data_IF_018023997067
#
_entry.id   IF_018023997067
#
_cell.length_a   1.000
_cell.length_b   1.000
_cell.length_c   1.000
_cell.angle_alpha   90.00
_cell.angle_beta   90.00
_cell.angle_gamma   90.00
#
_symmetry.space_group_name_H-M   'P 1'
#
loop_
_entity.id
_entity.type
_entity.pdbx_description
1 polymer ?
#
# COMPACT_ATOMS: atom_id res chain seq x y z
N UNK A 1 -9.62 27.99 -2.99
CA UNK A 1 -8.39 26.77 -3.09
C UNK A 1 -9.15 26.01 -3.52
N UNK A 2 -8.59 24.44 -4.35
CA UNK A 2 -9.27 23.42 -4.48
C UNK A 2 -9.31 22.68 -3.42
N UNK A 3 -10.62 21.99 -3.68
CA UNK A 3 -10.79 20.97 -1.92
C UNK A 3 -9.93 19.66 -2.70
N UNK A 4 -9.57 19.47 -1.51
CA UNK A 4 -9.27 18.09 -1.02
C UNK A 4 -9.47 16.48 -1.53
N UNK A 5 -9.52 16.21 -2.57
CA UNK A 5 -9.87 15.12 -2.75
C UNK A 5 -9.19 14.04 -1.70
N UNK A 6 -9.81 13.19 -0.76
CA UNK A 6 -9.34 11.90 -0.89
C UNK A 6 -9.68 10.87 -1.86
N UNK A 7 -8.07 10.18 -1.15
CA UNK A 7 -8.06 8.87 -2.37
C UNK A 7 -9.04 8.12 -1.72
N UNK A 8 -9.88 7.41 -2.51
CA UNK A 8 -10.99 6.26 -1.87
C UNK A 8 -10.24 4.58 -2.30
N UNK A 9 -10.00 3.99 -0.85
CA UNK A 9 -9.64 2.77 -0.67
C UNK A 9 -10.30 1.37 -1.22
N UNK A 10 -11.05 0.97 -1.96
CA UNK A 10 -12.43 0.00 -2.03
C UNK A 10 -12.13 -0.73 -0.14
N UNK A 11 -13.21 -1.17 0.59
CA UNK A 11 -13.68 -1.89 2.07
C UNK A 11 -13.20 -3.51 1.37
N UNK A 12 -13.03 -3.97 -0.01
CA UNK A 12 -13.10 -5.44 -0.31
C UNK A 12 -11.48 -5.29 -0.99
N UNK A 13 -11.07 -4.30 -1.00
CA UNK A 13 -9.10 -4.41 -1.38
C UNK A 13 -8.47 -5.36 -1.01
N UNK A 14 -7.99 -6.59 -1.72
CA UNK A 14 -6.47 -6.74 -1.40
C UNK A 14 -5.38 -6.72 -1.74
N UNK A 15 -4.50 -6.89 -0.81
CA UNK A 15 -2.96 -6.40 -0.74
C UNK A 15 -2.04 -7.76 -0.79
N UNK A 16 -1.64 -7.64 -1.67
CA UNK A 16 -0.67 -9.12 -1.97
C UNK A 16 1.02 -8.57 -2.13
N UNK A 17 2.01 -9.64 -1.92
CA UNK A 17 3.21 -9.52 -1.77
C UNK A 17 3.65 -10.42 -3.23
N UNK A 18 3.87 -9.39 -4.23
CA UNK A 18 4.56 -10.63 -5.70
C UNK A 18 5.78 -10.68 -5.92
N UNK A 19 6.57 -11.55 -6.02
CA UNK A 19 8.26 -11.13 -6.07
C UNK A 19 8.69 -11.41 -7.86
N UNK A 20 9.11 -10.76 -8.20
CA UNK A 20 9.62 -10.46 -9.34
C UNK A 20 10.56 -12.04 -9.82
N UNK A 21 10.46 -13.00 -9.61
CA UNK A 21 11.38 -14.02 -9.64
C UNK A 21 12.43 -14.33 -8.87
N UNK A 22 13.02 -15.37 -8.89
CA UNK A 22 14.46 -15.72 -8.16
C UNK A 22 14.86 -14.77 -8.04
N UNK A 23 15.61 -14.36 -7.04
CA UNK A 23 16.38 -13.01 -6.78
C UNK A 23 15.85 -11.83 -7.13
N UNK A 24 14.94 -11.62 -7.42
CA UNK A 24 13.90 -10.28 -7.53
C UNK A 24 14.33 -10.03 -9.40
N UNK A 25 14.99 -10.99 -10.05
CA UNK A 25 15.67 -10.83 -11.45
C UNK A 25 14.93 -9.89 -12.55
N UNK A 26 13.22 -10.25 -12.41
CA UNK A 26 12.33 -9.65 -13.62
C UNK A 26 11.78 -8.56 -12.95
N UNK A 27 12.66 -7.54 -11.79
CA UNK A 27 12.05 -6.45 -11.43
C UNK A 27 12.06 -5.10 -11.83
N UNK A 28 13.10 -4.63 -12.84
CA UNK A 28 13.12 -3.95 -13.94
C UNK A 28 12.25 -4.00 -14.80
N UNK A 29 11.88 -5.69 -15.19
CA UNK A 29 11.22 -5.61 -15.89
C UNK A 29 9.91 -5.66 -16.41
N UNK A 30 9.13 -6.11 -14.57
CA UNK A 30 7.92 -5.58 -14.30
C UNK A 30 7.75 -3.82 -13.86
N UNK A 31 8.97 -3.44 -13.37
CA UNK A 31 8.45 -2.04 -13.46
C UNK A 31 8.68 -1.46 -14.75
N UNK A 32 8.94 -1.40 -15.83
CA UNK A 32 8.95 -1.04 -16.98
C UNK A 32 8.12 -1.27 -17.97
N UNK A 33 7.69 -2.51 -17.58
CA UNK A 33 6.41 -2.81 -18.49
C UNK A 33 5.08 -3.04 -17.94
N UNK A 34 5.00 -2.10 -16.46
CA UNK A 34 3.71 -1.98 -16.03
C UNK A 34 2.66 -3.19 -15.19
N UNK A 35 3.79 -4.36 -14.96
CA UNK A 35 3.16 -5.54 -15.01
C UNK A 35 3.55 -6.54 -13.37
N UNK A 36 2.95 -7.65 -13.34
CA UNK A 36 3.54 -8.75 -11.88
C UNK A 36 2.75 -9.57 -12.84
N UNK A 37 4.14 -11.03 -12.32
CA UNK A 37 3.91 -12.24 -13.22
C UNK A 37 4.38 -13.16 -12.46
N UNK A 38 4.25 -14.60 -12.55
CA UNK A 38 3.82 -15.61 -11.76
C UNK A 38 3.74 -16.47 -12.64
N UNK A 39 5.18 -17.83 -12.32
CA UNK A 39 5.64 -18.77 -13.39
C UNK A 39 4.80 -20.00 -13.88
N UNK A 40 4.86 -20.66 -13.48
CA UNK A 40 4.22 -22.47 -13.51
C UNK A 40 4.02 -22.98 -15.41
N UNK A 41 4.94 -22.12 -16.42
CA UNK A 41 4.97 -22.42 -17.84
C UNK A 41 4.19 -23.45 -18.43
N UNK A 42 4.63 -24.63 -17.96
CA UNK A 42 4.03 -25.74 -18.44
C UNK A 42 2.22 -25.73 -18.02
N UNK A 43 1.89 -24.85 -17.14
CA UNK A 43 0.73 -24.93 -16.66
C UNK A 43 -0.05 -23.67 -17.84
N UNK A 44 -0.49 -24.06 -19.45
CA UNK A 44 -1.31 -22.87 -19.97
C UNK A 44 -2.00 -22.12 -19.72
N UNK A 45 -2.87 -21.60 -20.62
CA UNK A 45 -4.20 -20.87 -19.86
C UNK A 45 -4.99 -21.69 -19.54
N UNK A 46 -5.37 -21.75 -18.51
CA UNK A 46 -6.38 -22.50 -17.03
C UNK A 46 -7.50 -21.66 -17.65
N UNK A 47 -8.86 -21.46 -18.08
CA UNK A 47 -9.76 -20.78 -18.59
C UNK A 47 -9.73 -19.36 -17.15
N UNK A 48 -8.89 -18.54 -17.76
CA UNK A 48 -9.53 -17.54 -16.85
C UNK A 48 -10.57 -16.45 -16.35
N UNK A 49 -11.82 -16.95 -17.42
CA UNK A 49 -13.17 -16.59 -17.43
C UNK A 49 -13.80 -17.51 -16.63
N UNK A 50 -13.56 -18.65 -16.21
CA UNK A 50 -13.77 -19.65 -15.73
C UNK A 50 -13.02 -20.45 -14.45
N UNK A 51 -14.01 -20.15 -12.86
CA UNK A 51 -13.17 -20.47 -11.91
C UNK A 51 -13.19 -22.10 -11.98
N UNK A 52 -11.78 -22.41 -11.68
CA UNK A 52 -11.96 -23.73 -12.12
C UNK A 52 -11.24 -24.33 -10.35
N UNK A 53 -11.96 -25.72 -9.81
CA UNK A 53 -12.01 -25.60 -8.66
C UNK A 53 -10.14 -26.14 -7.93
N UNK A 54 -9.65 -25.83 -6.92
CA UNK A 54 -8.36 -25.86 -6.58
C UNK A 54 -8.02 -27.53 -6.71
N UNK A 55 -8.82 -28.69 -7.07
CA UNK A 55 -8.11 -29.93 -7.19
C UNK A 55 -8.48 -30.35 -8.05
N UNK A 56 -8.73 -29.44 -9.03
CA UNK A 56 -8.63 -29.74 -10.26
C UNK A 56 -6.95 -29.41 -10.96
N UNK A 57 -6.85 -28.02 -10.17
CA UNK A 57 -4.79 -27.21 -10.73
C UNK A 57 -4.31 -28.31 -10.07
N UNK A 58 -4.14 -28.70 -8.94
CA UNK A 58 -3.48 -29.74 -8.00
C UNK A 58 -3.24 -30.64 -8.85
N UNK A 59 -4.28 -31.58 -9.54
CA UNK A 59 -4.00 -32.52 -10.44
C UNK A 59 -3.33 -32.02 -11.94
N UNK A 60 -3.46 -30.56 -12.62
CA UNK A 60 -2.81 -30.63 -13.57
C UNK A 60 -1.29 -30.21 -12.97
N UNK A 61 -1.32 -29.63 -11.80
CA UNK A 61 0.10 -29.73 -11.66
C UNK A 61 0.91 -30.81 -10.86
N UNK A 62 0.60 -31.74 -10.60
CA UNK A 62 0.85 -33.09 -10.23
C UNK A 62 1.35 -34.01 -11.63
N UNK A 63 1.06 -33.73 -12.73
CA UNK A 63 1.04 -34.13 -14.05
C UNK A 63 1.94 -33.45 -14.86
N UNK A 64 1.68 -32.19 -15.20
CA UNK A 64 2.97 -30.93 -16.17
C UNK A 64 4.36 -31.06 -15.10
N UNK A 65 4.85 -31.07 -14.23
CA UNK A 65 5.92 -31.03 -13.23
C UNK A 65 6.07 -32.52 -13.08
N UNK A 66 5.71 -33.26 -13.10
CA UNK A 66 5.87 -34.95 -12.89
C UNK A 66 7.32 -34.94 -12.64
N UNK A 67 8.42 -34.73 -13.65
CA UNK A 67 9.17 -35.10 -13.37
C UNK A 67 10.39 -34.50 -12.54
N UNK A 68 9.85 -32.78 -12.44
CA UNK A 68 10.55 -32.32 -11.34
C UNK A 68 10.22 -32.04 -9.66
N UNK A 69 8.80 -33.11 -9.95
CA UNK A 69 8.31 -34.01 -8.48
C UNK A 69 8.89 -34.84 -7.83
N UNK A 70 9.44 -36.31 -8.60
CA UNK A 70 9.86 -37.06 -9.21
C UNK A 70 10.30 -37.38 -8.30
N UNK A 71 11.50 -36.37 -7.95
CA UNK A 71 12.82 -36.79 -6.96
C UNK A 71 12.03 -36.89 -5.51
N UNK A 72 10.85 -36.52 -5.39
CA UNK A 72 10.43 -36.58 -3.97
C UNK A 72 9.27 -37.50 -3.55
N UNK A 73 9.22 -38.79 -4.28
CA UNK A 73 8.76 -39.74 -4.52
C UNK A 73 7.61 -40.55 -3.19
N UNK A 74 6.65 -39.95 -3.12
CA UNK A 74 6.01 -40.72 -1.79
C UNK A 74 5.87 -40.00 -0.48
N UNK A 75 6.32 -38.75 -0.53
CA UNK A 75 6.27 -38.35 0.76
C UNK A 75 5.53 -37.28 0.81
N UNK A 76 4.53 -37.06 2.23
CA UNK A 76 4.17 -35.79 2.53
C UNK A 76 4.72 -34.27 2.18
N UNK A 77 6.22 -34.35 1.42
CA UNK A 77 6.58 -32.93 1.01
C UNK A 77 6.13 -32.72 -0.54
N UNK A 78 5.99 -34.17 -0.92
CA UNK A 78 5.84 -33.78 -2.72
C UNK A 78 4.03 -33.01 -2.63
N UNK A 79 3.58 -33.95 -1.52
CA UNK A 79 2.01 -33.21 -1.58
C UNK A 79 1.59 -31.91 -1.09
N UNK A 80 2.31 -31.74 -0.24
CA UNK A 80 2.87 -30.10 -0.04
C UNK A 80 2.98 -29.17 -1.39
N UNK A 81 4.11 -29.28 -2.37
CA UNK A 81 4.76 -28.56 -2.69
C UNK A 81 3.32 -28.69 -3.49
N UNK A 82 2.92 -29.15 -4.18
CA UNK A 82 1.75 -29.63 -5.00
C UNK A 82 0.55 -28.80 -4.87
N UNK A 83 0.39 -28.69 -3.52
CA UNK A 83 -1.18 -27.99 -2.86
C UNK A 83 -0.44 -26.55 -3.03
N UNK A 84 1.07 -26.17 -2.33
CA UNK A 84 1.40 -24.71 -2.58
C UNK A 84 1.52 -24.11 -3.81
N UNK A 85 2.03 -24.71 -4.87
CA UNK A 85 1.98 -24.33 -6.50
C UNK A 85 0.55 -23.99 -6.90
N UNK A 86 -0.07 -25.27 -6.52
CA UNK A 86 -2.08 -25.09 -6.96
C UNK A 86 -2.60 -24.01 -6.48
N UNK A 87 -2.44 -23.46 -4.96
CA UNK A 87 -2.55 -22.68 -4.08
C UNK A 87 -2.48 -21.26 -4.64
N UNK A 88 -0.91 -20.85 -5.22
CA UNK A 88 -0.44 -19.50 -5.74
C UNK A 88 -1.10 -19.59 -7.01
N UNK A 89 -1.16 -20.48 -8.05
CA UNK A 89 -1.91 -20.22 -9.17
C UNK A 89 -3.57 -20.20 -9.13
N UNK A 90 -3.89 -20.65 -8.20
CA UNK A 90 -5.03 -20.36 -8.04
C UNK A 90 -5.37 -19.14 -6.93
N UNK A 91 -4.85 -18.71 -6.53
CA UNK A 91 -4.70 -16.98 -5.95
C UNK A 91 -4.58 -16.23 -6.96
N UNK A 92 -3.42 -16.26 -7.89
CA UNK A 92 -3.24 -15.69 -8.79
C UNK A 92 -3.91 -15.41 -9.81
N UNK A 93 -5.22 -16.65 -10.60
CA UNK A 93 -5.80 -16.45 -11.46
C UNK A 93 -7.21 -15.72 -11.22
N UNK A 94 -7.63 -16.46 -9.46
CA UNK A 94 -9.55 -16.15 -9.61
C UNK A 94 -9.04 -14.87 -8.28
N UNK A 95 -8.18 -15.11 -7.33
CA UNK A 95 -8.62 -14.24 -5.96
C UNK A 95 -7.73 -13.12 -5.90
N UNK A 96 -7.06 -12.68 -6.70
CA UNK A 96 -6.33 -11.06 -7.27
C UNK A 96 -7.44 -10.66 -8.15
N UNK A 97 -7.97 -9.37 -8.04
CA UNK A 97 -8.92 -8.31 -8.56
C UNK A 97 -8.46 -7.38 -8.92
N UNK A 98 -9.20 -6.95 -10.04
CA UNK A 98 -8.82 -5.33 -10.22
C UNK A 98 -9.38 -4.14 -9.31
N UNK A 99 -7.82 -3.43 -9.24
CA UNK A 99 -8.23 -2.31 -7.93
C UNK A 99 -7.65 -2.90 -6.67
N UNK A 100 -7.01 -4.41 -6.14
CA UNK A 100 -6.44 -4.71 -5.43
C UNK A 100 -4.89 -4.08 -5.48
N UNK A 101 -4.13 -4.35 -4.74
CA UNK A 101 -2.76 -3.06 -4.04
C UNK A 101 -1.83 -4.59 -4.06
N UNK A 102 -0.66 -4.30 -4.99
CA UNK A 102 0.28 -5.09 -4.94
C UNK A 102 1.91 -4.38 -4.45
N UNK A 103 2.53 -4.95 -3.78
CA UNK A 103 3.75 -4.88 -3.57
C UNK A 103 4.90 -5.76 -4.07
N UNK A 104 5.65 -5.29 -4.81
CA UNK A 104 6.88 -6.12 -5.61
C UNK A 104 8.31 -5.63 -4.94
N UNK A 105 8.76 -6.25 -4.35
CA UNK A 105 9.94 -6.20 -3.52
C UNK A 105 10.98 -6.13 -4.80
N UNK A 106 11.89 -5.36 -5.24
CA UNK A 106 13.08 -5.22 -5.34
C UNK A 106 14.23 -5.41 -5.18
N UNK A 107 15.56 -5.40 -4.83
CA UNK A 107 17.06 -5.63 -4.16
C UNK A 107 16.85 -4.23 -3.51
N UNK A 108 16.92 -2.70 -4.25
CA UNK A 108 16.86 -1.83 -3.30
C UNK A 108 15.79 -0.54 -3.29
N UNK A 109 14.87 -0.74 -4.02
CA UNK A 109 13.60 -0.54 -3.94
C UNK A 109 12.40 -1.89 -3.81
N UNK A 110 11.04 -1.23 -3.37
CA UNK A 110 9.95 -1.43 -3.34
C UNK A 110 8.90 -0.88 -4.05
N UNK A 111 8.45 -1.89 -5.19
CA UNK A 111 7.49 -0.44 -6.04
C UNK A 111 5.80 -1.29 -5.37
N UNK A 112 4.99 -0.26 -5.41
CA UNK A 112 3.57 -0.39 -4.69
C UNK A 112 3.04 -0.09 -5.90
N UNK A 113 1.99 -0.97 -6.53
CA UNK A 113 1.09 -0.57 -7.52
C UNK A 113 -0.48 -1.44 -7.42
N UNK A 114 -1.38 -0.94 -8.13
CA UNK A 114 -2.63 -1.47 -8.38
C UNK A 114 -2.97 -2.22 -9.25
N UNK A 115 -3.59 -3.27 -9.40
CA UNK A 115 -3.72 -4.08 -10.55
C UNK A 115 -5.07 -3.79 -11.52
N UNK A 116 -4.95 -3.18 -12.63
CA UNK A 116 -5.48 -2.82 -13.87
C UNK A 116 -6.32 -4.00 -14.38
N UNK A 117 -5.69 -5.11 -14.74
CA UNK A 117 -6.23 -5.90 -15.86
C UNK A 117 -6.39 -7.56 -15.52
N UNK A 118 -7.18 -8.01 -15.97
CA UNK A 118 -6.91 -9.77 -15.95
C UNK A 118 -6.05 -10.27 -16.33
N UNK A 119 -5.55 -11.62 -15.77
CA UNK A 119 -4.58 -12.37 -16.19
C UNK A 119 -4.53 -12.84 -17.91
N UNK A 120 -3.08 -12.60 -18.20
CA UNK A 120 -3.26 -13.05 -19.34
C UNK A 120 -1.40 -13.49 -19.85
N UNK A 121 -1.92 -14.58 -21.01
CA UNK A 121 -0.26 -15.20 -20.87
C UNK A 121 0.82 -14.39 -21.94
N UNK A 122 1.50 -14.86 -21.37
CA UNK A 122 3.22 -14.00 -22.31
C UNK A 122 4.62 -14.46 -21.98
N UNK A 123 4.53 -15.63 -23.12
CA UNK A 123 5.47 -16.89 -23.02
C UNK A 123 6.84 -16.59 -23.35
N UNK A 124 7.79 -16.73 -22.43
CA UNK A 124 9.72 -16.39 -23.09
C UNK A 124 10.02 -14.86 -22.62
N UNK A 125 8.92 -13.91 -22.30
CA UNK A 125 8.75 -12.45 -21.88
C UNK A 125 10.04 -11.40 -20.39
N UNK A 126 9.66 -12.22 -20.13
CA UNK A 126 9.75 -12.62 -17.94
C UNK A 126 10.69 -13.70 -17.88
N UNK A 127 12.01 -13.95 -18.24
CA UNK A 127 12.80 -14.90 -17.65
C UNK A 127 13.56 -15.43 -16.48
N UNK A 128 13.60 -16.33 -15.34
CA UNK A 128 13.94 -16.60 -14.32
C UNK A 128 15.03 -17.19 -14.90
N UNK A 129 16.08 -16.89 -14.52
CA UNK A 129 17.46 -17.67 -14.71
C UNK A 129 17.46 -18.92 -15.06
N UNK A 130 18.10 -19.25 -16.03
CA UNK A 130 18.80 -21.21 -16.37
C UNK A 130 19.26 -21.65 -15.30
N UNK A 131 19.89 -21.30 -14.35
CA UNK A 131 20.36 -22.24 -12.95
C UNK A 131 19.32 -23.14 -12.90
N UNK A 132 20.05 -24.07 -13.39
CA UNK A 132 19.56 -25.59 -13.19
C UNK A 132 19.40 -26.18 -11.90
N UNK A 133 20.34 -25.10 -11.06
CA UNK A 133 20.71 -25.57 -9.54
C UNK A 133 20.15 -25.83 -8.28
N UNK A 134 18.71 -24.99 -8.58
CA UNK A 134 17.44 -24.52 -7.77
C UNK A 134 16.34 -25.59 -7.85
N UNK A 135 16.19 -26.10 -7.25
CA UNK A 135 15.01 -26.75 -6.64
C UNK A 135 13.39 -26.12 -6.89
N UNK A 136 13.55 -24.95 -7.41
CA UNK A 136 12.63 -24.01 -7.08
C UNK A 136 12.28 -23.49 -8.76
N UNK A 137 13.16 -24.08 -9.73
CA UNK A 137 13.35 -24.08 -10.87
C UNK A 137 11.66 -24.25 -11.61
N UNK A 138 10.44 -23.38 -12.17
CA UNK A 138 9.53 -23.80 -12.55
C UNK A 138 9.08 -23.00 -13.96
N UNK A 139 9.81 -22.79 -14.52
CA UNK A 139 10.10 -21.91 -15.80
C UNK A 139 9.75 -20.67 -15.68
N UNK A 140 9.66 -19.97 -16.99
CA UNK A 140 9.71 -18.69 -17.15
C UNK A 140 8.01 -18.07 -16.83
N UNK A 141 7.99 -16.75 -16.20
CA UNK A 141 6.90 -16.27 -15.38
C UNK A 141 6.30 -15.16 -16.47
N UNK A 142 5.35 -16.83 -17.17
CA UNK A 142 4.32 -16.39 -17.83
C UNK A 142 2.65 -15.62 -17.98
N UNK A 143 2.08 -16.12 -16.36
CA UNK A 143 0.81 -15.42 -15.95
C UNK A 143 1.05 -14.18 -15.56
N UNK A 144 0.44 -13.22 -16.63
CA UNK A 144 0.71 -11.65 -16.30
C UNK A 144 -0.56 -11.23 -15.79
N UNK A 145 -0.41 -9.77 -15.02
CA UNK A 145 -1.50 -8.71 -14.99
C UNK A 145 -0.93 -7.66 -15.21
N UNK A 146 -1.74 -6.47 -15.69
CA UNK A 146 -0.97 -5.22 -15.52
C UNK A 146 -1.36 -4.40 -14.16
N UNK A 147 -0.60 -3.99 -13.82
CA UNK A 147 -0.21 -2.65 -12.50
C UNK A 147 0.14 -1.79 -12.74
N UNK A 148 -0.65 -0.91 -12.43
CA UNK A 148 -0.75 1.01 -12.71
C UNK A 148 0.10 0.61 -11.55
N UNK A 149 1.63 1.07 -11.53
CA UNK A 149 2.67 1.65 -10.38
C UNK A 149 2.37 3.04 -9.92
N UNK A 150 2.33 2.98 -8.22
CA UNK A 150 1.52 4.47 -7.89
C UNK A 150 3.01 4.80 -6.98
N UNK A 151 3.48 3.96 -6.81
CA UNK A 151 5.24 4.47 -6.14
C UNK A 151 6.39 3.38 -5.69
N UNK A 152 6.99 3.73 -5.93
CA UNK A 152 8.27 2.85 -6.09
C UNK A 152 9.46 3.96 -4.68
N UNK A 153 9.94 3.28 -3.57
CA UNK A 153 10.21 3.15 -2.23
C UNK A 153 11.79 2.61 -1.99
N UNK A 154 12.41 3.12 -1.85
CA UNK A 154 13.95 2.71 -1.19
C UNK A 154 13.59 1.95 -0.50
N UNK A 155 14.46 0.55 -0.07
CA UNK A 155 14.46 0.04 1.34
C UNK A 155 14.81 0.43 2.60
N UNK A 156 15.69 1.69 2.38
CA UNK A 156 16.33 2.39 3.46
C UNK A 156 15.03 2.93 4.30
N UNK A 157 14.07 3.89 3.58
CA UNK A 157 13.13 4.80 3.72
C UNK A 157 11.99 3.77 3.96
N UNK A 158 11.78 2.41 4.01
CA UNK A 158 10.32 1.44 4.48
C UNK A 158 10.23 1.95 5.81
N UNK A 159 8.90 1.77 6.08
CA UNK A 159 8.33 1.38 7.10
C UNK A 159 8.46 0.23 7.75
N UNK A 160 8.73 -0.09 9.56
CA UNK A 160 9.30 -0.82 9.97
C UNK A 160 8.10 -2.41 9.69
N UNK A 161 7.26 -2.22 9.86
CA UNK A 161 6.25 -3.47 9.33
C UNK A 161 6.47 -3.57 8.13
N UNK A 162 6.31 -3.00 7.14
CA UNK A 162 6.55 -3.65 5.51
C UNK A 162 7.82 -4.25 5.65
N UNK A 163 8.99 -3.33 5.96
CA UNK A 163 10.20 -4.20 6.09
C UNK A 163 10.11 -5.88 6.72
N UNK A 164 9.34 -6.17 7.85
CA UNK A 164 9.47 -7.24 8.42
C UNK A 164 8.49 -8.36 7.01
N UNK A 165 7.42 -7.55 6.89
CA UNK A 165 6.72 -8.51 6.01
C UNK A 165 7.38 -8.93 4.72
N UNK A 166 8.43 -8.35 3.75
CA UNK A 166 9.08 -8.56 3.19
C UNK A 166 10.13 -9.49 3.58
N UNK A 167 10.06 -9.93 4.89
CA UNK A 167 11.60 -11.31 4.81
C UNK A 167 10.42 -12.40 4.33
N UNK A 168 8.96 -12.36 3.93
CA UNK A 168 8.64 -13.57 3.75
C UNK A 168 9.27 -14.01 2.26
N UNK A 169 9.28 -15.33 2.36
CA UNK A 169 10.67 -15.87 1.23
C UNK A 169 9.64 -15.98 -0.21
N UNK A 170 7.94 -16.52 0.20
CA UNK A 170 7.30 -16.81 -0.23
C UNK A 170 7.08 -15.79 -2.29
N UNK A 171 7.03 -16.56 -3.46
CA UNK A 171 7.21 -15.74 -4.13
C UNK A 171 5.29 -15.06 -4.54
N UNK A 172 4.61 -15.50 -4.18
CA UNK A 172 2.97 -14.93 -3.69
C UNK A 172 2.36 -14.77 -1.98
N UNK A 173 1.86 -14.27 -1.75
CA UNK A 173 1.49 -13.83 -0.49
C UNK A 173 0.38 -12.99 -0.25
N UNK A 174 -0.99 -12.76 0.08
CA UNK A 174 -2.02 -12.19 0.52
C UNK A 174 -0.93 -11.08 1.95
N UNK A 175 -1.45 -10.07 2.15
CA UNK A 175 -0.89 -9.03 3.27
C UNK A 175 -2.29 -9.03 4.02
N UNK A 176 -2.18 -9.58 5.22
CA UNK A 176 -3.50 -9.31 6.16
C UNK A 176 -3.73 -9.03 7.68
N UNK A 177 -2.23 -8.39 7.71
CA UNK A 177 -1.48 -7.52 8.84
C UNK A 177 -2.47 -5.94 8.44
N UNK A 178 -3.10 -5.57 9.42
CA UNK A 178 -3.93 -4.32 9.32
C UNK A 178 -2.53 -3.16 9.68
N UNK A 179 -1.81 -3.77 10.20
CA UNK A 179 -0.89 -2.65 10.65
C UNK A 179 0.03 -2.53 9.33
N UNK A 180 0.23 -3.25 8.60
CA UNK A 180 1.32 -3.65 7.41
C UNK A 180 0.24 -2.60 6.32
N UNK A 181 -1.06 -3.07 6.21
CA UNK A 181 -1.60 -1.90 5.40
C UNK A 181 -2.08 -0.76 5.74
N UNK A 182 -1.90 -0.44 7.01
CA UNK A 182 -1.99 1.12 6.64
C UNK A 182 -0.57 1.71 6.76
N UNK A 183 0.56 1.19 6.85
CA UNK A 183 2.05 1.58 6.42
C UNK A 183 1.84 1.83 4.59
N UNK A 184 1.14 -0.07 3.85
CA UNK A 184 1.20 0.82 2.29
C UNK A 184 0.21 1.41 1.89
N UNK A 185 -0.78 1.70 2.59
CA UNK A 185 -1.61 3.02 2.23
C UNK A 185 -0.94 4.15 2.52
N UNK A 186 -0.88 4.74 3.65
CA UNK A 186 0.07 5.97 3.59
C UNK A 186 1.28 6.13 2.87
N UNK A 187 1.72 5.05 2.83
CA UNK A 187 3.22 5.18 1.77
C UNK A 187 3.01 5.43 0.14
N UNK A 188 1.45 5.07 -0.16
CA UNK A 188 1.12 5.42 -1.76
C UNK A 188 0.36 7.21 -1.74
N UNK A 189 -0.40 6.97 -0.55
CA UNK A 189 -1.65 8.40 -0.30
C UNK A 189 -0.97 9.00 0.75
N UNK A 190 -1.52 10.20 1.17
CA UNK A 190 -0.93 11.75 2.05
C UNK A 190 -2.67 11.74 2.81
N UNK A 191 -3.54 11.84 1.62
CA UNK A 191 -5.18 11.70 2.07
C UNK A 191 -5.66 10.83 1.75
N UNK A 192 -6.54 10.14 2.29
CA UNK A 192 -7.11 8.87 1.51
C UNK A 192 -8.64 8.32 2.89
N UNK A 193 -9.65 7.55 2.24
CA UNK A 193 -10.84 6.67 2.79
C UNK A 193 -10.44 5.22 2.69
N UNK A 194 -10.52 4.60 3.90
CA UNK A 194 -10.37 3.38 4.10
C UNK A 194 -10.96 2.99 5.19
N UNK A 195 -12.16 1.84 5.06
CA UNK A 195 -12.80 1.20 5.83
C UNK A 195 -14.21 1.99 6.81
N UNK A 196 -14.33 2.91 5.76
CA UNK A 196 -15.16 4.39 6.62
C UNK A 196 -14.58 5.33 7.30
N UNK A 197 -12.96 4.94 7.05
CA UNK A 197 -12.09 6.12 8.08
C UNK A 197 -11.48 6.72 7.04
N UNK A 198 -11.16 8.31 7.26
CA UNK A 198 -10.45 8.89 6.36
C UNK A 198 -9.10 9.57 7.00
N UNK A 199 -8.37 9.10 6.41
CA UNK A 199 -6.63 9.18 6.96
C UNK A 199 -5.86 10.52 5.98
N UNK A 200 -5.39 11.61 7.27
CA UNK A 200 -4.86 12.48 6.79
C UNK A 200 -3.56 12.45 7.61
N UNK A 201 -2.50 12.23 6.35
CA UNK A 201 -0.82 12.08 6.59
C UNK A 201 -0.35 13.28 6.58
N UNK A 202 0.40 13.75 7.99
CA UNK A 202 1.67 14.68 7.71
C UNK A 202 2.72 14.45 8.07
N UNK A 203 3.65 14.41 7.21
CA UNK A 203 5.31 13.75 7.36
C UNK A 203 6.13 15.04 7.78
N UNK A 204 6.67 14.94 8.76
CA UNK A 204 8.14 15.43 9.45
C UNK A 204 9.46 14.92 8.39
N UNK A 205 9.65 15.49 7.75
CA UNK A 205 11.16 15.60 7.04
C UNK A 205 12.35 15.90 7.42
N UNK A 206 12.79 16.06 8.79
CA UNK A 206 13.86 16.23 9.05
C UNK A 206 14.35 15.42 9.54
N UNK A 207 15.74 15.64 9.38
CA UNK A 207 16.70 14.50 9.61
C UNK A 207 17.34 14.77 11.08
N UNK A 208 16.87 15.76 11.59
CA UNK A 208 17.36 15.94 12.44
C UNK A 208 16.37 15.97 13.69
N UNK A 209 16.66 16.08 15.47
CA UNK A 209 15.89 16.01 15.93
C UNK A 209 14.45 16.83 16.13
N UNK A 210 13.47 16.22 16.45
CA UNK A 210 11.75 17.27 16.31
C UNK A 210 11.69 17.81 17.55
N UNK A 211 11.64 19.49 17.03
CA UNK A 211 11.58 20.52 17.89
C UNK A 211 10.20 20.52 19.07
N UNK A 212 10.69 20.04 20.17
CA UNK A 212 9.11 19.94 21.19
C UNK A 212 8.24 21.03 21.09
N UNK A 213 8.39 22.25 21.44
CA UNK A 213 7.53 23.41 21.33
C UNK A 213 7.18 23.37 19.84
N UNK A 214 7.35 23.27 18.65
CA UNK A 214 7.24 23.00 17.33
C UNK A 214 5.95 22.21 16.81
N UNK A 215 6.19 21.03 17.54
CA UNK A 215 5.82 19.54 17.50
C UNK A 215 4.35 20.14 18.45
N UNK A 216 4.53 20.20 19.94
CA UNK A 216 3.74 20.48 20.88
C UNK A 216 2.75 21.80 20.11
N UNK A 217 2.94 23.09 19.19
CA UNK A 217 1.90 23.96 18.94
C UNK A 217 1.27 23.31 17.66
N UNK A 218 1.71 22.31 16.95
CA UNK A 218 1.20 21.30 15.67
C UNK A 218 0.08 20.93 16.23
N UNK A 219 0.02 19.42 17.70
CA UNK A 219 -0.75 18.77 18.20
C UNK A 219 -1.85 19.97 18.69
N UNK A 220 -1.45 21.15 19.40
CA UNK A 220 -2.26 22.13 19.81
C UNK A 220 -3.51 23.04 18.84
N UNK A 221 -2.73 23.25 17.70
CA UNK A 221 -3.77 23.51 16.49
C UNK A 221 -4.42 22.79 16.13
N UNK A 222 -3.88 21.56 16.08
CA UNK A 222 -5.17 20.25 15.56
C UNK A 222 -5.88 20.20 16.47
N UNK A 223 -6.01 20.63 17.89
CA UNK A 223 -6.78 20.33 18.73
C UNK A 223 -7.76 21.27 19.21
N UNK A 224 -7.44 22.45 18.80
CA UNK A 224 -7.99 23.43 18.59
C UNK A 224 -8.87 24.14 17.77
N UNK A 225 -8.76 23.28 16.28
CA UNK A 225 -9.57 23.05 15.18
C UNK A 225 -10.85 21.53 15.75
N UNK A 226 -9.81 21.02 16.02
CA UNK A 226 -11.01 19.62 16.81
C UNK A 226 -12.64 20.80 17.94
N UNK A 227 -11.73 21.49 18.68
CA UNK A 227 -12.76 22.06 19.67
C UNK A 227 -13.93 23.04 18.87
N UNK A 228 -13.17 23.75 18.25
CA UNK A 228 -14.37 24.76 17.05
C UNK A 228 -15.48 24.16 16.81
N UNK A 229 -14.46 22.98 15.69
CA UNK A 229 -15.50 21.98 15.20
C UNK A 229 -16.79 21.09 15.65
N UNK A 230 -16.43 20.76 17.24
CA UNK A 230 -17.20 20.03 17.91
C UNK A 230 -18.29 21.05 18.47
N UNK A 231 -18.09 22.75 18.76
CA UNK A 231 -19.34 23.45 19.43
C UNK A 231 -19.97 23.55 18.45
N UNK A 232 -19.68 23.51 17.06
CA UNK A 232 -20.82 23.94 16.07
C UNK A 232 -21.14 22.47 15.54
N UNK A 233 -20.91 21.22 16.16
CA UNK A 233 -21.35 20.21 15.58
C UNK A 233 -21.75 18.88 16.80
N UNK A 234 -22.86 18.18 16.53
CA UNK A 234 -23.01 17.07 17.73
C UNK A 234 -21.88 15.87 17.40
N UNK A 235 -20.72 16.38 17.43
CA UNK A 235 -19.57 15.30 17.32
C UNK A 235 -19.48 15.00 18.71
N UNK A 236 -19.37 13.23 18.66
CA UNK A 236 -19.23 12.60 19.85
C UNK A 236 -17.79 12.87 19.89
N UNK A 237 -17.28 12.24 21.52
CA UNK A 237 -15.77 12.71 21.85
C UNK A 237 -14.65 11.17 20.94
N UNK A 238 -15.09 10.25 20.50
CA UNK A 238 -14.66 9.17 19.86
C UNK A 238 -14.59 9.11 18.47
N UNK A 239 -14.67 10.38 17.79
CA UNK A 239 -14.41 10.31 16.72
C UNK A 239 -13.21 10.34 15.53
N UNK A 240 -11.89 11.41 16.24
CA UNK A 240 -10.42 12.01 15.96
C UNK A 240 -9.48 10.39 16.78
N UNK A 241 -8.78 9.87 15.88
CA UNK A 241 -7.88 9.51 16.44
C UNK A 241 -6.15 9.45 16.12
N UNK A 242 -5.34 9.56 16.68
CA UNK A 242 -3.97 10.37 16.09
C UNK A 242 -2.95 8.93 16.47
N UNK A 243 -1.93 8.54 15.20
CA UNK A 243 -0.92 7.32 15.08
C UNK A 243 0.42 8.48 14.74
N UNK A 244 1.24 8.67 15.90
CA UNK A 244 2.34 9.16 15.51
C UNK A 244 3.52 8.31 15.49
N UNK A 245 4.42 8.05 14.41
CA UNK A 245 6.02 7.51 15.03
C UNK A 245 6.66 8.90 15.21
N UNK A 246 7.30 8.86 15.97
CA UNK A 246 7.92 10.10 16.80
C UNK A 246 9.32 10.44 16.58
N UNK A 247 10.04 9.18 15.34
CA UNK A 247 10.88 9.27 14.75
C UNK A 247 11.03 10.30 13.60
N UNK A 248 12.28 10.84 13.66
CA UNK A 248 12.56 11.97 12.93
C UNK A 248 13.36 11.03 11.61
N UNK A 249 12.92 10.91 10.04
CA UNK A 249 11.71 11.75 9.68
C UNK A 249 10.59 10.24 9.95
N UNK A 250 9.43 10.96 10.04
CA UNK A 250 8.69 10.34 10.66
C UNK A 250 6.73 10.62 10.32
N UNK A 251 5.76 10.05 9.76
CA UNK A 251 4.51 10.21 9.68
C UNK A 251 3.33 10.24 10.95
N UNK A 252 2.94 11.59 10.89
CA UNK A 252 1.31 11.88 11.73
C UNK A 252 0.10 11.35 11.13
N UNK A 253 -0.70 10.26 11.63
CA UNK A 253 -1.78 9.85 10.89
C UNK A 253 -2.97 10.56 11.80
N UNK A 254 -3.86 11.58 11.21
CA UNK A 254 -5.11 11.12 12.12
C UNK A 254 -5.69 11.27 11.40
N UNK A 255 -6.92 10.23 11.77
CA UNK A 255 -8.23 9.47 11.26
C UNK A 255 -9.20 9.41 11.85
N UNK A 256 -10.20 9.25 11.47
CA UNK A 256 -11.78 9.36 12.02
C UNK A 256 -13.28 9.37 10.50
N UNK A 257 -13.91 10.22 11.04
CA UNK A 257 -15.33 9.98 10.63
C UNK A 257 -14.56 11.14 9.09
N UNK A 258 -15.06 10.91 8.02
CA UNK A 258 -14.89 11.88 6.97
C UNK A 258 -14.93 12.71 6.59
N UNK A 259 -15.98 13.69 7.18
CA UNK A 259 -16.37 14.87 7.53
C UNK A 259 -15.50 15.64 8.21
N UNK A 260 -15.17 15.08 9.54
CA UNK A 260 -14.57 15.55 10.39
C UNK A 260 -12.64 15.71 9.96
N UNK A 261 -12.47 14.65 9.37
CA UNK A 261 -10.95 14.89 8.84
C UNK A 261 -10.44 15.61 8.06
N UNK A 262 -11.59 15.74 6.80
CA UNK A 262 -11.90 17.10 5.83
C UNK A 262 -11.56 18.05 6.60
N UNK A 263 -12.13 18.75 7.73
CA UNK A 263 -12.60 20.55 7.93
C UNK A 263 -11.40 20.21 9.16
N UNK A 264 -10.61 19.38 9.63
CA UNK A 264 -9.53 19.38 10.28
C UNK A 264 -8.70 19.54 9.30
N UNK A 265 -8.13 18.82 8.34
CA UNK A 265 -6.95 18.80 7.29
C UNK A 265 -6.81 20.08 6.54
N UNK A 266 -8.45 20.64 6.28
CA UNK A 266 -8.34 22.21 5.69
C UNK A 266 -8.28 23.25 6.52
N UNK A 267 -8.81 23.35 7.98
CA UNK A 267 -8.30 24.42 8.94
C UNK A 267 -7.20 24.09 9.21
N UNK A 268 -6.30 23.10 9.40
CA UNK A 268 -5.02 23.66 10.03
C UNK A 268 -4.11 23.62 8.98
N UNK A 269 -4.09 23.19 8.01
CA UNK A 269 -3.60 23.89 6.53
C UNK A 269 -3.42 24.94 6.17
N UNK A 270 -5.06 26.10 6.19
CA UNK A 270 -5.02 27.62 6.56
C UNK A 270 -4.09 27.98 7.49
N UNK A 271 -4.25 27.45 9.31
CA UNK A 271 -3.90 28.10 10.04
C UNK A 271 -2.05 27.99 9.72
N UNK A 272 -2.01 26.98 9.76
CA UNK A 272 -0.35 26.83 9.91
C UNK A 272 0.50 27.24 8.61
N UNK A 273 0.17 27.77 7.40
CA UNK A 273 0.35 28.16 6.51
C UNK A 273 0.14 29.65 5.76
N UNK A 274 -0.94 30.24 7.08
CA UNK A 274 -1.22 31.66 6.63
C UNK A 274 -2.23 31.39 5.21
N UNK A 275 -3.08 30.66 5.09
CA UNK A 275 -3.96 30.94 4.19
C UNK A 275 -5.20 31.77 4.17
N UNK A 276 -5.81 31.50 3.25
CA UNK A 276 -7.55 32.33 3.32
C UNK A 276 -8.69 31.66 3.14
N UNK A 277 -9.80 31.38 3.61
CA UNK A 277 -11.19 31.34 3.62
C UNK A 277 -11.64 31.97 2.53
N UNK A 278 -12.27 31.31 1.75
CA UNK A 278 -13.12 32.00 0.45
C UNK A 278 -14.32 31.92 0.87
N UNK A 279 -15.03 33.47 1.52
CA UNK A 279 -16.42 33.55 1.98
C UNK A 279 -16.78 32.89 3.18
N UNK A 280 -15.23 33.20 4.10
CA UNK A 280 -15.70 33.33 5.53
C UNK A 280 -16.76 34.15 6.43
N UNK A 281 -17.34 33.81 6.92
CA UNK A 281 -17.83 34.71 8.28
C UNK A 281 -17.06 35.64 9.08
N UNK A 282 -16.92 36.83 9.48
CA UNK A 282 -15.92 37.83 9.92
C UNK A 282 -15.60 37.23 11.40
N UNK A 283 -16.70 36.32 11.71
CA UNK A 283 -16.15 35.84 13.31
C UNK A 283 -15.21 34.55 13.07
N UNK A 284 -15.31 33.99 11.68
CA UNK A 284 -14.12 32.79 11.47
C UNK A 284 -13.02 33.47 10.86
N UNK A 285 -13.09 34.17 10.23
CA UNK A 285 -11.55 35.50 9.82
C UNK A 285 -10.82 35.94 10.83
N UNK A 286 -11.77 35.97 11.70
CA UNK A 286 -11.03 36.74 13.01
C UNK A 286 -10.03 34.80 13.85
N UNK A 287 -10.81 34.34 14.26
CA UNK A 287 -10.66 33.38 15.30
C UNK A 287 -9.58 32.73 14.26
N UNK A 288 -9.37 32.57 12.73
CA UNK A 288 -8.32 31.70 12.17
C UNK A 288 -7.43 33.07 11.95
N UNK A 289 -7.55 34.40 12.19
CA UNK A 289 -6.38 35.17 12.30
C UNK A 289 -5.78 35.16 13.84
N UNK A 290 -6.38 35.21 14.56
CA UNK A 290 -6.00 34.86 16.35
C UNK A 290 -5.25 33.26 16.07
N UNK A 291 -6.02 32.55 15.69
CA UNK A 291 -4.82 30.89 15.51
C UNK A 291 -3.77 30.65 14.83
N UNK A 292 -3.39 31.60 13.48
CA UNK A 292 -2.65 32.01 12.59
C UNK A 292 -1.35 32.96 13.25
N UNK A 293 -1.47 33.83 14.51
CA UNK A 293 -0.79 34.30 14.86
C UNK A 293 -0.15 33.31 16.56
N UNK A 294 -1.45 33.02 16.67
CA UNK A 294 -1.06 31.99 18.20
C UNK A 294 0.08 30.71 17.71
N UNK A 295 0.03 30.09 16.66
CA UNK A 295 0.67 28.92 15.87
C UNK A 295 1.44 28.84 15.01
N UNK A 296 2.18 30.40 14.78
CA UNK A 296 3.17 31.37 13.89
C UNK A 296 4.39 30.06 14.21
N UNK A 297 4.69 29.28 13.28
CA UNK A 297 6.13 28.98 12.98
C UNK A 297 6.19 28.34 12.23
N UNK A 298 7.49 28.18 11.52
CA UNK A 298 8.25 28.01 10.15
C UNK A 298 7.55 26.15 10.05
N UNK A 299 7.04 25.10 9.31
CA UNK A 299 6.10 24.55 8.86
C UNK A 299 7.12 23.62 7.76
N UNK A 300 8.07 24.45 7.32
CA UNK A 300 8.74 23.68 5.79
C UNK A 300 9.19 22.34 5.71
N UNK A 301 9.56 21.76 6.87
CA UNK A 301 9.92 20.63 7.29
C UNK A 301 8.83 19.73 7.96
N UNK A 302 7.29 19.90 7.30
CA UNK A 302 5.87 19.38 7.73
C UNK A 302 5.18 19.41 6.13
N UNK A 303 5.30 18.35 5.05
CA UNK A 303 4.91 18.17 4.57
C UNK A 303 3.12 17.77 4.42
N UNK A 304 2.42 18.81 4.77
CA UNK A 304 0.83 18.63 4.79
C UNK A 304 0.19 17.53 3.59
N UNK A 305 -1.04 16.60 3.98
CA UNK A 305 -1.39 15.97 2.90
C UNK A 305 -1.55 16.46 1.90
N UNK A 306 -2.01 15.91 1.23
CA UNK A 306 -2.47 16.71 -0.47
C UNK A 306 -3.05 15.28 -1.35
N UNK A 307 -4.58 15.87 -1.96
CA UNK A 307 -5.30 14.82 -2.64
C UNK A 307 -4.54 13.63 -3.57
N UNK A 308 -3.64 13.86 -4.09
CA UNK A 308 -2.68 13.37 -5.04
C UNK A 308 -1.86 11.90 -4.28
N UNK A 309 -1.15 11.21 -5.08
CA UNK A 309 -0.42 9.95 -4.51
C UNK A 309 0.75 10.49 -4.30
N UNK A 310 1.50 10.40 -3.08
CA UNK A 310 2.78 10.87 -2.66
C UNK A 310 4.25 10.67 -3.19
#
# INVERSE_FOLDING_TARGET
MGMLEAKNIGKDTNYWLIRPGINNICFEQFKRDSVVAIGWDRIGNINSDTIVELEKIKYIVAHEYEDLLQEKKGTRERRRKISDIASKIYRFLYEIKIGDIVICPGNDSVLIGKIQGKVYISDGKYKVSDSKDNDEYIGNLNKVRNVEWINEIKRENLEPNIKLELRVVHGLSQINRMQVISEINRAIYSFYTYNNETHSIYRIKNQEDIEFVKYAKFIECINAVYERIGETDQISEHNLYIKSNINSPGPIDIFGTPDLVYRITEMVEIILKKGNIENASESDENWISEMQDKYNGNYDDYVFPSGGSV
#
